data_IF_356893743601
#
_entry.id   IF_356893743601
#
_cell.length_a   1.000
_cell.length_b   1.000
_cell.length_c   1.000
_cell.angle_alpha   90.00
_cell.angle_beta   90.00
_cell.angle_gamma   90.00
#
_symmetry.space_group_name_H-M   'P 1'
#
loop_
_entity.id
_entity.type
_entity.pdbx_description
1 polymer ?
#
# COMPACT_ATOMS: atom_id res chain seq x y z
N UNK A 1 15.35 16.75 12.40
CA UNK A 1 16.03 16.04 11.81
C UNK A 1 17.39 15.32 12.15
N UNK A 2 17.81 16.05 13.53
CA UNK A 2 18.96 15.20 14.34
C UNK A 2 18.41 13.81 15.08
N UNK A 3 16.69 14.02 16.03
CA UNK A 3 15.66 13.20 15.91
C UNK A 3 16.28 11.76 14.77
N UNK A 4 16.10 12.39 13.60
CA UNK A 4 15.77 10.96 12.58
C UNK A 4 17.28 10.64 12.78
N UNK A 5 18.49 11.18 12.41
CA UNK A 5 19.75 10.89 12.33
C UNK A 5 20.23 10.05 13.74
N UNK A 6 19.45 10.37 14.40
CA UNK A 6 19.83 9.81 16.17
C UNK A 6 19.38 8.13 16.14
N UNK A 7 18.54 8.14 15.05
CA UNK A 7 18.03 6.70 15.51
C UNK A 7 19.19 5.84 14.73
N UNK A 8 19.99 6.15 13.02
CA UNK A 8 20.63 5.65 12.25
C UNK A 8 21.90 5.87 13.30
N UNK A 9 22.35 6.86 14.53
CA UNK A 9 23.11 6.43 14.94
C UNK A 9 24.11 7.65 14.74
N UNK A 10 23.63 8.71 14.17
CA UNK A 10 23.83 9.74 13.73
C UNK A 10 24.85 10.10 11.98
N UNK A 11 24.54 9.06 11.91
CA UNK A 11 25.55 8.63 10.23
C UNK A 11 24.67 9.20 9.45
N UNK A 12 23.23 8.62 9.74
CA UNK A 12 21.89 8.78 8.51
C UNK A 12 21.84 8.22 7.59
N UNK A 13 21.16 7.21 7.10
CA UNK A 13 20.00 6.39 6.23
C UNK A 13 20.77 6.23 4.93
N UNK A 14 21.32 4.79 4.79
CA UNK A 14 21.66 4.60 3.64
C UNK A 14 20.68 4.88 2.07
N UNK A 15 19.52 4.22 2.80
CA UNK A 15 18.23 4.24 1.23
C UNK A 15 17.03 5.04 2.03
N UNK A 16 16.85 6.26 1.30
CA UNK A 16 15.73 7.32 1.93
C UNK A 16 14.74 7.19 0.45
N UNK A 17 13.08 6.48 0.42
CA UNK A 17 12.62 6.52 -0.13
C UNK A 17 11.48 7.41 0.17
N UNK A 18 11.10 8.14 -1.06
CA UNK A 18 9.89 9.57 -0.75
C UNK A 18 8.85 8.94 -1.78
N UNK A 19 7.55 8.67 -0.94
CA UNK A 19 6.66 7.89 -1.43
C UNK A 19 5.72 9.43 -1.82
N UNK A 20 5.64 10.63 -1.22
CA UNK A 20 5.17 11.84 -1.66
C UNK A 20 5.54 12.65 -2.09
N UNK A 21 5.05 13.12 -3.18
CA UNK A 21 5.73 14.38 -4.38
C UNK A 21 5.64 15.77 -3.87
N UNK A 22 6.19 15.81 -2.44
CA UNK A 22 5.63 16.69 -1.55
C UNK A 22 7.33 17.89 -0.94
N UNK A 23 7.37 18.64 -1.19
CA UNK A 23 8.46 19.51 -1.33
C UNK A 23 9.30 19.28 0.04
N UNK A 24 8.91 19.48 1.09
CA UNK A 24 9.51 19.18 2.23
C UNK A 24 9.72 17.59 2.52
N UNK A 25 9.00 16.77 2.06
CA UNK A 25 9.61 15.46 1.90
C UNK A 25 10.92 15.06 1.27
N UNK A 26 11.08 15.76 0.25
CA UNK A 26 12.28 15.86 -0.68
C UNK A 26 13.42 16.18 0.11
N UNK A 27 13.46 16.76 0.29
CA UNK A 27 14.26 17.88 1.41
C UNK A 27 14.57 17.49 2.33
N UNK A 28 13.06 16.73 3.15
CA UNK A 28 13.75 16.19 4.31
C UNK A 28 14.52 14.73 3.79
N UNK A 29 13.85 13.94 3.03
CA UNK A 29 14.99 13.19 2.55
C UNK A 29 16.38 13.36 1.88
N UNK A 30 17.21 14.59 1.28
CA UNK A 30 18.54 14.61 1.28
C UNK A 30 19.22 14.51 2.64
N UNK A 31 18.26 15.76 3.28
CA UNK A 31 18.72 15.80 4.36
C UNK A 31 19.39 14.87 5.86
N UNK A 32 18.78 13.98 5.57
CA UNK A 32 18.64 12.71 6.25
C UNK A 32 19.48 11.54 5.63
N UNK A 33 20.12 11.54 4.60
CA UNK A 33 20.90 10.69 4.29
C UNK A 33 22.27 10.47 4.71
N UNK A 34 22.89 9.51 4.53
CA UNK A 34 24.17 8.90 4.96
C UNK A 34 25.40 8.99 3.83
N UNK A 35 26.46 9.26 3.88
CA UNK A 35 27.45 9.13 2.95
C UNK A 35 27.26 7.78 2.23
N UNK A 36 27.56 8.22 0.89
CA UNK A 36 27.35 7.11 -0.34
C UNK A 36 25.62 6.80 0.16
N UNK A 37 24.96 7.67 0.62
CA UNK A 37 23.57 7.13 0.79
C UNK A 37 22.83 7.11 -1.12
N UNK A 38 21.30 6.48 -1.14
CA UNK A 38 20.28 6.92 -2.34
C UNK A 38 19.03 7.72 -1.47
N UNK A 39 18.82 8.41 -2.54
CA UNK A 39 17.11 9.12 -2.44
C UNK A 39 16.67 8.52 -3.74
N UNK A 40 15.72 7.44 -3.27
CA UNK A 40 14.85 6.75 -4.24
C UNK A 40 13.61 7.73 -4.50
N UNK A 41 13.16 8.50 -5.49
CA UNK A 41 11.65 9.78 -5.72
C UNK A 41 10.99 8.35 -6.18
N UNK A 42 9.79 7.87 -5.88
CA UNK A 42 8.82 7.16 -6.49
C UNK A 42 7.82 7.85 -6.59
N UNK A 43 7.24 8.43 -5.86
CA UNK A 43 6.18 9.04 -5.27
C UNK A 43 5.22 9.87 -7.01
N UNK A 44 5.86 9.85 -8.24
CA UNK A 44 4.76 10.12 -8.96
C UNK A 44 4.15 11.44 -9.18
N UNK A 45 5.05 13.00 -9.53
CA UNK A 45 4.12 14.10 -9.27
C UNK A 45 3.25 13.79 -10.59
N UNK A 46 2.18 14.71 -10.46
CA UNK A 46 0.94 15.01 -11.62
C UNK A 46 1.41 16.42 -12.10
N UNK A 47 2.60 17.32 -11.79
CA UNK A 47 2.57 18.57 -11.94
C UNK A 47 4.00 18.29 -12.07
N UNK A 48 4.04 19.02 -13.91
CA UNK A 48 5.66 18.68 -14.71
C UNK A 48 6.33 19.60 -14.25
N UNK A 49 6.13 20.76 -13.35
CA UNK A 49 6.54 21.95 -12.79
C UNK A 49 7.08 21.32 -11.25
N UNK A 50 6.70 20.10 -10.32
CA UNK A 50 7.12 20.08 -9.09
C UNK A 50 8.82 20.45 -9.42
N UNK A 51 9.15 20.81 -8.40
CA UNK A 51 10.29 20.64 -8.14
C UNK A 51 10.85 20.84 -6.67
N UNK A 52 11.92 20.49 -6.10
CA UNK A 52 12.56 20.69 -4.69
C UNK A 52 13.91 21.07 -4.54
N UNK A 53 14.28 21.50 -3.56
CA UNK A 53 15.47 22.02 -3.20
C UNK A 53 16.36 20.52 -3.11
N UNK A 54 18.12 20.23 -3.52
CA UNK A 54 18.72 19.40 -3.07
C UNK A 54 20.40 19.84 -2.93
N UNK A 55 20.83 19.32 -1.73
CA UNK A 55 22.21 20.11 -1.98
C UNK A 55 22.97 18.83 -2.40
N UNK A 56 23.47 20.08 -3.84
CA UNK A 56 24.49 19.49 -5.14
C UNK A 56 26.28 19.24 -4.39
N UNK A 57 26.16 19.87 -3.51
CA UNK A 57 27.65 19.33 -2.37
C UNK A 57 27.70 18.21 -1.42
N UNK A 58 26.55 17.55 -1.08
CA UNK A 58 26.04 15.83 -0.31
C UNK A 58 26.29 15.05 -2.03
N UNK A 59 25.85 15.65 -3.01
CA UNK A 59 25.58 15.09 -4.35
C UNK A 59 27.24 14.28 -4.67
N UNK A 60 28.05 15.60 -4.32
CA UNK A 60 29.39 15.63 -5.13
C UNK A 60 30.66 15.10 -3.90
N UNK A 61 30.13 15.42 -2.70
CA UNK A 61 31.14 15.16 -1.65
C UNK A 61 30.75 13.75 -0.56
N UNK A 62 29.28 14.09 -0.71
CA UNK A 62 28.98 12.70 0.06
C UNK A 62 28.54 11.58 -0.46
N UNK A 63 29.19 11.38 -2.17
CA UNK A 63 28.55 10.27 -2.91
C UNK A 63 27.11 10.09 -2.98
N UNK A 64 26.21 11.07 -2.67
CA UNK A 64 24.69 10.34 -2.90
C UNK A 64 24.17 10.44 -4.20
N UNK A 65 23.33 9.47 -4.46
CA UNK A 65 22.35 8.93 -5.52
C UNK A 65 21.18 9.29 -5.42
N UNK A 66 20.92 9.62 -6.79
CA UNK A 66 19.59 9.90 -7.04
C UNK A 66 18.59 9.44 -8.35
N UNK A 67 17.66 8.71 -7.30
CA UNK A 67 17.11 7.82 -8.80
C UNK A 67 15.50 7.78 -8.51
N UNK A 68 15.38 8.55 -10.18
CA UNK A 68 13.63 8.41 -9.90
C UNK A 68 13.33 6.46 -10.58
N UNK A 69 12.07 5.96 -9.85
CA UNK A 69 11.50 4.97 -10.01
C UNK A 69 9.90 5.30 -10.98
N UNK A 70 10.12 4.25 -11.70
CA UNK A 70 8.00 4.35 -12.30
C UNK A 70 7.73 3.11 -12.07
N UNK A 71 8.45 1.56 -11.23
CA UNK A 71 7.69 1.03 -10.92
C UNK A 71 8.38 -0.34 -11.24
N UNK A 72 8.18 -1.52 -11.42
CA UNK A 72 9.14 -2.77 -12.11
C UNK A 72 8.20 -2.88 -13.17
N UNK A 73 9.35 -4.14 -13.73
CA UNK A 73 9.41 -4.85 -15.04
C UNK A 73 9.13 -6.04 -14.52
N UNK A 74 9.09 -6.58 -15.63
CA UNK A 74 8.43 -8.42 -15.76
C UNK A 74 9.24 -9.54 -14.66
N UNK A 75 10.94 -8.96 -14.26
CA UNK A 75 11.33 -9.92 -13.63
C UNK A 75 11.22 -9.45 -12.00
N UNK A 76 11.27 -8.24 -12.39
CA UNK A 76 10.71 -7.97 -10.78
C UNK A 76 9.29 -8.53 -10.27
N UNK A 77 8.75 -8.64 -10.98
CA UNK A 77 7.42 -9.67 -10.69
C UNK A 77 7.69 -10.71 -10.34
N UNK A 78 8.39 -11.36 -10.85
CA UNK A 78 8.72 -12.82 -10.83
C UNK A 78 9.60 -12.73 -9.32
N UNK A 79 10.83 -11.98 -9.15
CA UNK A 79 10.91 -11.58 -7.76
C UNK A 79 10.35 -11.83 -6.70
N UNK A 80 9.42 -10.85 -7.04
CA UNK A 80 8.14 -10.70 -5.82
C UNK A 80 7.57 -11.78 -5.93
N UNK A 81 6.86 -12.30 -6.94
CA UNK A 81 6.59 -13.52 -6.69
C UNK A 81 7.16 -15.10 -5.77
N UNK A 82 8.20 -14.96 -5.98
CA UNK A 82 9.20 -15.71 -5.42
C UNK A 82 9.26 -15.48 -3.84
N UNK A 83 9.72 -14.28 -3.60
CA UNK A 83 9.81 -14.16 -2.33
C UNK A 83 8.18 -14.12 -1.44
N UNK A 84 7.03 -13.27 -1.99
CA UNK A 84 6.09 -14.40 -1.41
C UNK A 84 5.45 -15.49 -1.24
N UNK A 85 5.82 -16.67 -2.03
CA UNK A 85 5.87 -17.81 -2.17
C UNK A 85 6.73 -18.27 -0.85
N UNK A 86 7.75 -17.57 -0.66
CA UNK A 86 8.55 -17.99 0.50
C UNK A 86 8.04 -17.55 2.09
N UNK A 87 6.73 -16.90 2.20
CA UNK A 87 6.41 -16.28 3.17
C UNK A 87 6.17 -14.70 3.64
N UNK A 88 6.44 -13.81 2.58
CA UNK A 88 6.13 -12.70 2.72
C UNK A 88 4.53 -12.53 2.29
N UNK A 89 3.77 -12.11 3.33
CA UNK A 89 2.13 -12.00 2.86
C UNK A 89 2.06 -10.89 2.97
N UNK A 90 1.07 -10.09 1.67
CA UNK A 90 0.84 -8.97 1.36
C UNK A 90 -0.66 -8.34 2.11
N UNK A 91 -0.90 -9.31 2.42
CA UNK A 91 -2.41 -9.54 3.10
C UNK A 91 -3.19 -8.22 4.03
N UNK A 92 -1.78 -7.48 4.95
CA UNK A 92 -1.81 -6.70 5.74
C UNK A 92 -2.40 -5.40 5.20
N UNK A 93 -2.21 -5.08 3.70
CA UNK A 93 -2.50 -4.44 2.79
C UNK A 93 -3.93 -3.81 2.41
N UNK A 94 -4.65 -5.02 2.21
CA UNK A 94 -6.10 -5.22 2.04
C UNK A 94 -6.79 -5.65 3.08
N UNK A 95 -7.39 -3.72 3.06
CA UNK A 95 -8.49 -3.03 4.05
C UNK A 95 -10.06 -3.16 3.92
N UNK A 96 -10.14 -3.51 3.12
CA UNK A 96 -11.76 -3.22 2.70
C UNK A 96 -11.72 -4.20 1.30
N UNK A 97 -13.27 -4.72 1.31
CA UNK A 97 -13.49 -6.18 0.35
C UNK A 97 -14.95 -5.39 -0.64
N UNK A 98 -14.88 -5.01 -1.82
CA UNK A 98 -16.36 -5.31 -2.31
C UNK A 98 -16.30 -5.78 -3.77
N UNK A 99 -17.72 -6.03 -4.15
CA UNK A 99 -17.97 -6.13 -5.51
C UNK A 99 -17.81 -4.65 -6.54
N UNK A 100 -18.03 -5.37 -7.89
CA UNK A 100 -18.02 -4.62 -9.38
C UNK A 100 -18.94 -3.47 -9.15
N UNK A 101 -19.98 -3.76 -8.46
CA UNK A 101 -20.92 -2.09 -8.25
C UNK A 101 -20.19 -1.35 -7.40
N UNK A 102 -19.19 -1.68 -6.61
CA UNK A 102 -18.55 -0.57 -5.43
C UNK A 102 -17.44 0.12 -6.10
N UNK A 103 -17.08 -0.48 -7.34
CA UNK A 103 -15.85 0.59 -7.85
C UNK A 103 -16.29 1.98 -8.07
N UNK A 104 -17.42 2.53 -9.06
CA UNK A 104 -17.67 3.32 -9.60
C UNK A 104 -17.19 4.76 -8.11
N UNK A 105 -17.75 4.56 -7.50
CA UNK A 105 -18.19 5.36 -5.90
C UNK A 105 -16.42 5.63 -5.25
N UNK A 106 -16.12 4.42 -4.80
CA UNK A 106 -15.22 4.20 -4.48
C UNK A 106 -13.87 5.14 -5.03
N UNK A 107 -14.52 5.00 -6.31
CA UNK A 107 -13.22 6.02 -7.08
C UNK A 107 -13.17 7.23 -6.74
N UNK A 108 -14.42 8.20 -6.99
CA UNK A 108 -14.63 9.35 -7.05
C UNK A 108 -14.79 9.36 -5.22
N UNK A 109 -14.71 9.01 -4.55
CA UNK A 109 -14.68 9.12 -3.11
C UNK A 109 -13.51 8.84 -2.54
N UNK A 110 -12.37 7.86 -2.96
CA UNK A 110 -11.17 7.76 -2.94
C UNK A 110 -10.49 8.35 -1.28
N UNK A 111 -10.25 9.61 -1.66
CA UNK A 111 -9.42 10.61 -0.73
C UNK A 111 -10.17 10.00 0.83
N UNK A 112 -11.96 9.86 0.89
CA UNK A 112 -12.22 9.97 2.14
C UNK A 112 -12.43 8.53 2.29
N UNK A 113 -12.17 7.65 2.07
CA UNK A 113 -11.92 6.12 2.67
C UNK A 113 -10.69 6.00 3.03
N UNK A 114 -10.71 5.73 4.39
CA UNK A 114 -9.63 5.85 5.42
C UNK A 114 -8.87 4.12 4.63
N UNK A 115 -7.58 3.77 5.54
CA UNK A 115 -7.38 2.05 5.41
C UNK A 115 -6.21 2.05 3.47
N UNK A 116 -6.39 0.58 3.69
CA UNK A 116 -4.87 0.38 2.58
C UNK A 116 -5.45 0.02 1.29
N UNK A 117 -5.46 -1.00 0.84
CA UNK A 117 -5.98 -1.52 -0.52
C UNK A 117 -7.45 -2.01 -0.73
N UNK A 118 -8.12 -1.73 -1.61
CA UNK A 118 -9.54 -1.88 -1.30
C UNK A 118 -9.78 -3.22 -2.50
N UNK A 119 -9.96 -4.47 -2.21
CA UNK A 119 -9.72 -5.69 -2.90
C UNK A 119 -11.53 -5.65 -3.46
N UNK A 120 -11.34 -5.84 -4.83
CA UNK A 120 -12.78 -5.84 -5.60
C UNK A 120 -12.64 -6.94 -6.43
N UNK A 121 -13.67 -8.04 -5.75
CA UNK A 121 -14.78 -9.06 -6.83
C UNK A 121 -15.25 -8.81 -8.15
N UNK A 122 -14.59 -8.50 -9.25
CA UNK A 122 -15.47 -7.90 -10.41
C UNK A 122 -16.75 -8.95 -11.04
N UNK A 123 -16.82 -10.09 -10.19
CA UNK A 123 -18.15 -11.31 -10.55
C UNK A 123 -18.92 -11.05 -9.09
N UNK A 124 -18.85 -10.34 -8.13
CA UNK A 124 -19.68 -9.74 -7.08
C UNK A 124 -20.31 -8.67 -7.16
N UNK A 125 -21.52 -8.38 -6.67
CA UNK A 125 -22.43 -6.88 -6.39
C UNK A 125 -22.30 -7.12 -4.63
N UNK A 126 -21.43 -6.43 -4.59
CA UNK A 126 -21.19 -6.26 -2.83
C UNK A 126 -20.72 -4.54 -2.21
N UNK A 127 -21.15 -3.82 -1.07
CA UNK A 127 -20.98 -2.62 -0.72
C UNK A 127 -19.29 -3.01 -0.49
N UNK A 128 -18.59 -1.49 -0.96
CA UNK A 128 -16.86 -1.35 -0.56
C UNK A 128 -17.04 -1.64 1.66
N UNK A 129 -16.90 -2.45 1.99
CA UNK A 129 -16.60 -3.15 3.37
C UNK A 129 -15.51 -2.95 3.88
N UNK A 130 -15.20 -1.89 5.10
CA UNK A 130 -14.26 -2.45 5.84
C UNK A 130 -14.21 -3.85 6.34
N UNK A 131 -12.86 -4.16 6.61
CA UNK A 131 -12.93 -6.11 6.91
C UNK A 131 -12.85 -5.56 9.08
N UNK A 132 -12.94 -4.52 9.27
CA UNK A 132 -12.77 -3.85 10.78
C UNK A 132 -14.14 -4.11 11.14
N UNK A 133 -15.89 -3.73 10.56
CA UNK A 133 -16.66 -3.46 10.02
C UNK A 133 -17.82 -5.01 10.30
N UNK A 134 -16.68 -6.24 9.76
CA UNK A 134 -17.63 -7.32 9.52
C UNK A 134 -18.50 -8.27 10.78
N UNK A 135 -17.57 -7.76 12.09
CA UNK A 135 -18.18 -8.43 13.22
C UNK A 135 -19.47 -7.64 13.44
N UNK A 136 -19.63 -6.17 13.25
CA UNK A 136 -20.42 -5.57 13.69
C UNK A 136 -21.93 -6.02 12.62
N UNK A 137 -21.53 -5.72 11.18
CA UNK A 137 -22.28 -6.13 10.66
C UNK A 137 -23.26 -7.73 10.69
N UNK A 138 -22.09 -8.33 11.40
CA UNK A 138 -22.58 -9.83 11.89
C UNK A 138 -23.42 -9.90 12.73
N UNK A 139 -23.61 -8.70 13.35
CA UNK A 139 -24.61 -9.21 14.34
C UNK A 139 -26.20 -9.64 13.92
N UNK A 140 -26.24 -8.96 12.42
CA UNK A 140 -27.36 -8.77 11.68
C UNK A 140 -27.46 -10.13 10.45
N UNK A 141 -26.57 -9.72 9.90
CA UNK A 141 -26.17 -10.78 8.74
C UNK A 141 -24.96 -11.76 9.08
N UNK A 142 -25.84 -13.08 8.91
CA UNK A 142 -24.70 -14.48 9.04
C UNK A 142 -23.40 -14.76 8.14
N UNK A 143 -23.62 -13.62 6.61
CA UNK A 143 -22.74 -13.95 5.82
C UNK A 143 -21.04 -12.91 6.75
N UNK A 144 -21.86 -11.94 6.77
CA UNK A 144 -21.10 -10.85 7.59
C UNK A 144 -20.08 -11.63 8.94
N UNK A 145 -21.11 -12.48 9.58
CA UNK A 145 -20.56 -13.00 11.02
C UNK A 145 -19.75 -14.03 10.39
N UNK A 146 -19.78 -15.26 9.97
CA UNK A 146 -18.27 -15.78 9.20
C UNK A 146 -17.17 -15.22 8.64
N UNK A 147 -17.56 -14.41 8.11
CA UNK A 147 -16.25 -13.49 7.31
C UNK A 147 -15.89 -12.90 8.77
N UNK A 148 -16.20 -12.47 9.67
CA UNK A 148 -15.55 -11.79 10.80
C UNK A 148 -14.83 -13.00 11.41
N UNK A 149 -14.91 -14.27 11.73
CA UNK A 149 -15.21 -15.06 12.16
C UNK A 149 -13.75 -15.68 11.85
N UNK A 150 -13.75 -16.03 10.59
CA UNK A 150 -12.98 -16.40 9.47
C UNK A 150 -11.51 -16.02 9.51
N UNK A 151 -11.71 -14.10 9.74
CA UNK A 151 -10.81 -12.83 10.00
C UNK A 151 -10.16 -12.99 11.10
N UNK A 152 -11.00 -13.11 12.23
CA UNK A 152 -10.35 -13.22 13.39
C UNK A 152 -9.07 -14.40 13.53
N UNK A 153 -9.41 -15.68 13.37
CA UNK A 153 -8.41 -16.60 13.10
C UNK A 153 -7.11 -16.52 12.10
N UNK A 154 -7.31 -15.34 11.26
CA UNK A 154 -5.97 -15.06 10.08
C UNK A 154 -5.68 -13.70 11.08
N UNK A 155 -5.83 -13.40 12.25
CA UNK A 155 -5.24 -12.26 12.91
C UNK A 155 -5.62 -10.79 12.48
N UNK A 156 -7.35 -10.76 11.96
CA UNK A 156 -7.54 -9.49 11.72
C UNK A 156 -8.02 -9.37 10.14
N UNK A 157 -7.02 -10.36 8.88
CA UNK A 157 -6.48 -10.01 8.16
C UNK A 157 -7.48 -10.63 6.98
N UNK A 158 -7.47 -10.43 5.51
CA UNK A 158 -8.10 -11.00 4.56
C UNK A 158 -7.25 -12.73 4.29
N UNK A 159 -7.65 -13.80 3.92
CA UNK A 159 -7.23 -14.84 3.96
C UNK A 159 -7.98 -16.03 2.57
N UNK A 160 -6.61 -16.65 2.47
CA UNK A 160 -7.54 -17.72 1.00
C UNK A 160 -8.69 -18.16 1.77
N UNK A 161 -8.96 -18.77 3.21
CA UNK A 161 -10.12 -19.13 3.21
C UNK A 161 -11.45 -17.93 3.51
N UNK A 162 -11.24 -16.77 3.73
CA UNK A 162 -12.41 -15.57 3.58
C UNK A 162 -12.69 -15.63 1.94
N UNK A 163 -11.65 -15.54 1.09
CA UNK A 163 -11.55 -15.62 -0.48
C UNK A 163 -12.97 -16.36 -0.79
N UNK A 164 -12.32 -17.93 -0.39
CA UNK A 164 -13.17 -19.29 -0.81
C UNK A 164 -14.38 -19.11 -0.17
N UNK A 165 -15.05 -18.50 1.27
CA UNK A 165 -16.18 -18.06 1.89
C UNK A 165 -17.01 -17.29 0.66
N UNK A 166 -16.34 -15.85 0.79
CA UNK A 166 -17.02 -15.22 0.40
C UNK A 166 -17.58 -15.63 -1.35
N UNK A 167 -16.64 -16.51 -2.34
CA UNK A 167 -17.07 -16.73 -3.65
C UNK A 167 -17.98 -17.65 -3.28
N UNK A 168 -17.92 -18.85 -2.44
CA UNK A 168 -19.29 -19.94 -2.41
C UNK A 168 -20.08 -19.37 -1.97
N UNK A 169 -20.34 -18.08 -1.60
CA UNK A 169 -21.42 -17.84 -0.62
C UNK A 169 -22.71 -16.60 -1.15
N UNK A 170 -21.49 -15.81 -1.69
CA UNK A 170 -22.00 -14.55 -2.30
C UNK A 170 -22.66 -15.14 -3.59
N UNK A 171 -23.82 -14.74 -4.20
CA UNK A 171 -24.71 -14.86 -5.55
C UNK A 171 -23.40 -14.67 -6.44
N UNK A 172 -22.98 -15.05 -7.48
CA UNK A 172 -22.38 -14.62 -8.88
C UNK A 172 -23.49 -14.11 -9.91
N UNK A 173 -23.82 -12.84 -10.17
CA UNK A 173 -24.44 -12.24 -11.16
C UNK A 173 -24.11 -12.72 -12.20
N UNK A 174 -24.77 -13.43 -12.46
CA UNK A 174 -24.67 -14.70 -13.82
C UNK A 174 -25.67 -13.81 -14.78
N UNK A 175 -25.08 -12.08 -15.12
CA UNK A 175 -26.01 -11.71 -16.16
C UNK A 175 -24.86 -12.05 -17.61
N UNK A 176 -25.87 -13.04 -18.55
CA UNK A 176 -25.81 -13.61 -20.19
C UNK A 176 -26.04 -12.28 -20.87
#
# INVERSE_FOLDING_TARGET
MEELKAISGGTGFDDVFVFAPVRPVVEQGDAILAFDGCLNFFAGPDNPNFSAMLNFYNVHYAYTHIVGTSGGNNSDMVEALDIMSKGLDPAGLVTHIGGLNAVADATNNLPHIPGGKKLIYTHIEMPLTPISDFAKLGETDGFFKELAEICDRHNGLWSVEAEAYLLSNHPITCNA
#
